data_IF_664460856976
#
_entry.id   IF_664460856976
#
_cell.length_a   1.000
_cell.length_b   1.000
_cell.length_c   1.000
_cell.angle_alpha   90.00
_cell.angle_beta   90.00
_cell.angle_gamma   90.00
#
_symmetry.space_group_name_H-M   'P 1'
#
loop_
_entity.id
_entity.type
_entity.pdbx_description
1 polymer ?
#
# COMPACT_ATOMS: atom_id res chain seq x y z
N UNK A 1 -31.68 10.28 -12.66
CA UNK A 1 -30.90 9.00 -12.74
C UNK A 1 -29.48 9.13 -11.64
N UNK A 2 -29.29 9.80 -10.57
CA UNK A 2 -28.15 10.26 -10.04
C UNK A 2 -26.83 9.52 -10.05
N UNK A 3 -25.80 9.93 -11.04
CA UNK A 3 -24.42 9.46 -11.10
C UNK A 3 -24.00 9.40 -9.69
N UNK A 4 -24.20 8.30 -8.92
CA UNK A 4 -23.05 8.39 -7.36
C UNK A 4 -21.63 7.99 -7.88
N UNK A 5 -21.32 9.34 -7.90
CA UNK A 5 -19.80 9.60 -7.61
C UNK A 5 -19.30 8.24 -7.09
N UNK A 6 -18.51 7.75 -8.04
CA UNK A 6 -17.61 6.89 -7.41
C UNK A 6 -16.32 7.41 -6.42
N UNK A 7 -16.67 7.50 -5.03
CA UNK A 7 -15.85 7.87 -3.98
C UNK A 7 -14.48 7.64 -4.10
N UNK A 8 -13.81 8.80 -5.03
CA UNK A 8 -12.25 9.02 -4.89
C UNK A 8 -11.66 8.55 -3.79
N UNK A 9 -11.01 7.25 -3.62
CA UNK A 9 -9.99 6.39 -2.70
C UNK A 9 -9.27 7.38 -2.53
N UNK A 10 -9.17 7.63 -0.67
CA UNK A 10 -8.41 8.69 0.16
C UNK A 10 -7.20 8.26 -0.67
N UNK A 11 -6.45 9.15 -0.54
CA UNK A 11 -4.86 9.26 -1.47
C UNK A 11 -4.21 9.34 0.43
N UNK A 12 -2.87 8.21 0.52
CA UNK A 12 -1.99 7.86 1.11
C UNK A 12 -0.83 8.52 0.84
N UNK A 13 0.22 9.89 1.67
CA UNK A 13 1.17 10.52 0.60
C UNK A 13 2.50 9.95 1.95
N UNK A 14 3.31 9.34 1.27
CA UNK A 14 4.38 8.81 2.43
C UNK A 14 5.45 9.40 1.87
N UNK A 15 6.47 9.96 2.93
CA UNK A 15 7.99 10.63 2.25
C UNK A 15 9.18 9.89 3.12
N UNK A 16 9.58 9.57 1.91
CA UNK A 16 11.18 8.58 2.18
C UNK A 16 12.38 9.00 1.46
N UNK A 17 13.23 8.64 1.63
CA UNK A 17 14.25 9.25 1.15
C UNK A 17 14.86 8.37 -0.34
N UNK A 18 15.56 9.29 -1.00
CA UNK A 18 15.50 9.26 -2.46
C UNK A 18 15.77 7.54 -2.82
N UNK A 19 16.97 6.99 -2.05
CA UNK A 19 17.52 6.06 -2.34
C UNK A 19 16.83 4.38 -1.56
N UNK A 20 15.68 4.40 -0.68
CA UNK A 20 14.80 3.84 -0.21
C UNK A 20 14.36 4.05 -1.02
N UNK A 21 13.52 4.54 -1.66
CA UNK A 21 12.54 4.89 -2.65
C UNK A 21 12.96 4.20 -3.79
N UNK A 22 14.01 4.30 -4.29
CA UNK A 22 14.51 3.80 -5.76
C UNK A 22 14.86 2.44 -5.44
N UNK A 23 15.25 1.77 -3.73
CA UNK A 23 15.58 0.72 -3.89
C UNK A 23 14.02 -0.34 -4.23
N UNK A 24 13.30 0.14 -3.79
CA UNK A 24 12.01 -0.38 -3.50
C UNK A 24 11.13 -0.44 -5.00
N UNK A 25 11.35 0.91 -5.92
CA UNK A 25 11.01 0.79 -6.96
C UNK A 25 11.47 -0.43 -7.93
N UNK A 26 12.93 -0.32 -7.57
CA UNK A 26 13.71 -1.43 -8.58
C UNK A 26 13.05 -2.77 -8.22
N UNK A 27 12.89 -3.47 -6.81
CA UNK A 27 12.74 -4.45 -6.71
C UNK A 27 11.34 -4.87 -6.48
N UNK A 28 10.28 -3.51 -6.93
CA UNK A 28 9.25 -3.85 -7.42
C UNK A 28 9.16 -4.27 -8.68
N UNK A 29 10.17 -3.63 -10.21
CA UNK A 29 10.42 -3.81 -11.20
C UNK A 29 11.00 -5.41 -11.40
N UNK A 30 11.71 -5.69 -10.46
CA UNK A 30 12.52 -7.25 -10.81
C UNK A 30 11.53 -8.27 -10.39
N UNK A 31 10.64 -8.21 -9.38
CA UNK A 31 9.57 -8.92 -9.03
C UNK A 31 7.89 -8.60 -9.67
N UNK A 32 8.53 -7.76 -11.02
CA UNK A 32 6.99 -7.93 -11.60
C UNK A 32 5.88 -7.43 -11.08
N UNK A 33 5.86 -6.42 -10.15
CA UNK A 33 5.03 -5.97 -9.20
C UNK A 33 5.41 -4.38 -9.26
N UNK A 34 4.04 -3.88 -8.55
CA UNK A 34 3.86 -2.40 -8.13
C UNK A 34 4.20 -1.61 -6.86
N UNK A 35 4.86 -0.75 -6.68
CA UNK A 35 5.13 0.35 -5.20
C UNK A 35 3.60 0.37 -4.90
N UNK A 36 2.80 0.53 -5.67
CA UNK A 36 0.89 0.27 -5.47
C UNK A 36 0.75 -0.62 -4.65
N UNK A 37 0.38 -2.09 -5.38
CA UNK A 37 0.42 -3.43 -4.60
C UNK A 37 1.07 -3.79 -3.94
N UNK A 38 2.51 -3.46 -3.79
CA UNK A 38 2.64 -4.18 -2.47
C UNK A 38 2.80 -3.24 -1.18
N UNK A 39 2.94 -1.72 -1.55
CA UNK A 39 2.26 -0.72 -0.31
C UNK A 39 0.72 -1.36 0.34
N UNK A 40 -0.02 -1.52 -0.83
CA UNK A 40 -1.35 -2.30 -0.11
C UNK A 40 -1.81 -3.39 0.10
N UNK A 41 -0.41 -4.50 0.04
CA UNK A 41 -0.53 -5.53 0.63
C UNK A 41 -0.42 -5.84 1.97
N UNK A 42 1.07 -4.98 2.08
CA UNK A 42 1.85 -4.55 3.65
C UNK A 42 0.97 -4.23 4.36
N UNK A 43 -0.14 -3.12 4.27
CA UNK A 43 -0.81 -2.37 4.83
C UNK A 43 -2.01 -3.75 5.45
N UNK A 44 -2.40 -4.28 4.09
CA UNK A 44 -3.56 -5.71 4.89
C UNK A 44 -2.99 -6.78 5.65
N UNK A 45 -1.71 -7.07 5.61
CA UNK A 45 -1.13 -8.27 6.26
C UNK A 45 -0.70 -7.79 7.40
N UNK A 46 -0.51 -6.43 7.32
CA UNK A 46 -0.20 -5.71 8.85
C UNK A 46 -1.06 -5.31 9.85
N UNK A 47 -2.54 -5.13 8.72
CA UNK A 47 -3.52 -4.68 9.97
C UNK A 47 -3.61 -6.31 10.20
N UNK A 48 -4.48 -7.04 9.71
CA UNK A 48 -4.46 -8.87 10.46
C UNK A 48 -3.61 -9.23 11.13
N UNK A 49 -2.31 -8.71 10.73
CA UNK A 49 -1.64 -9.62 12.23
C UNK A 49 -2.04 -8.74 13.45
N UNK A 50 -2.10 -7.50 13.44
CA UNK A 50 -1.81 -7.03 14.26
C UNK A 50 -3.75 -6.83 15.10
N UNK A 51 -4.85 -6.94 14.33
CA UNK A 51 -5.58 -7.42 15.09
C UNK A 51 -6.12 -8.62 15.44
N UNK A 52 -5.43 -10.08 15.19
CA UNK A 52 -4.84 -11.06 15.72
C UNK A 52 -4.18 -10.93 16.96
N UNK A 53 -3.40 -10.27 16.96
CA UNK A 53 -2.53 -9.92 18.26
C UNK A 53 -3.50 -9.60 19.42
N UNK A 54 -4.42 -8.16 19.31
CA UNK A 54 -5.23 -7.64 20.24
C UNK A 54 -6.33 -8.64 20.45
N UNK A 55 -6.09 -9.60 20.15
CA UNK A 55 -7.60 -10.82 20.20
C UNK A 55 -7.28 -11.98 21.29
N UNK A 56 -6.58 -12.19 21.81
CA UNK A 56 -5.68 -12.72 22.94
C UNK A 56 -5.35 -12.12 24.16
#
# INVERSE_FOLDING_TARGET
MDKKKKKKNSQLIIRINDQERADFIHLCEELDTTAAREIRRFIKEFTEEQKAKSSD
#
